data_IF_804502707287
#
_entry.id   IF_804502707287
#
_cell.length_a   1.000
_cell.length_b   1.000
_cell.length_c   1.000
_cell.angle_alpha   90.00
_cell.angle_beta   90.00
_cell.angle_gamma   90.00
#
_symmetry.space_group_name_H-M   'P 1'
#
loop_
_entity.id
_entity.type
_entity.pdbx_description
1 polymer ?
#
# COMPACT_ATOMS: atom_id res chain seq x y z
N UNK A 1 -52.96 72.31 11.28
CA UNK A 1 -51.78 71.47 11.99
C UNK A 1 -52.17 69.53 12.48
N UNK A 2 -52.15 69.01 11.64
CA UNK A 2 -52.00 67.39 11.53
C UNK A 2 -50.84 66.16 12.11
N UNK A 3 -50.58 65.95 13.58
CA UNK A 3 -49.61 65.37 13.61
C UNK A 3 -49.59 64.03 12.94
N UNK A 4 -48.91 63.17 12.47
CA UNK A 4 -48.70 61.96 11.73
C UNK A 4 -47.87 61.21 13.25
N UNK A 5 -48.45 60.20 13.96
CA UNK A 5 -47.89 59.22 14.42
C UNK A 5 -47.29 57.84 13.75
N UNK A 6 -46.17 57.71 13.49
CA UNK A 6 -45.61 56.50 13.08
C UNK A 6 -45.30 55.76 13.77
N UNK A 7 -45.95 54.44 13.81
CA UNK A 7 -45.24 53.23 14.74
C UNK A 7 -44.50 52.53 13.90
N UNK A 8 -43.61 52.29 14.38
CA UNK A 8 -42.47 51.04 14.07
C UNK A 8 -42.41 49.97 14.54
N UNK A 9 -43.11 49.15 13.97
CA UNK A 9 -42.89 47.59 14.43
C UNK A 9 -41.62 46.99 14.16
N UNK A 10 -41.12 46.46 15.18
CA UNK A 10 -39.62 45.87 14.34
C UNK A 10 -40.35 44.29 14.66
N UNK A 11 -39.68 43.55 13.57
CA UNK A 11 -39.98 42.43 13.44
C UNK A 11 -38.66 41.71 13.54
N UNK A 12 -38.53 40.56 15.00
CA UNK A 12 -37.34 40.21 15.52
C UNK A 12 -37.67 38.88 14.78
N UNK A 13 -36.80 38.49 14.00
CA UNK A 13 -36.71 37.01 12.91
C UNK A 13 -35.36 36.84 13.85
N UNK A 14 -35.75 35.62 14.68
CA UNK A 14 -34.92 34.77 15.13
C UNK A 14 -34.51 33.50 14.22
N UNK A 15 -33.27 33.80 13.84
CA UNK A 15 -32.82 32.72 12.94
C UNK A 15 -32.24 31.21 13.31
N UNK A 16 -32.65 30.52 13.95
CA UNK A 16 -32.44 29.39 14.16
C UNK A 16 -31.28 28.70 13.24
N UNK A 17 -30.38 28.59 13.83
CA UNK A 17 -28.72 28.04 13.06
C UNK A 17 -28.97 26.81 13.97
N UNK A 18 -29.57 25.79 13.36
CA UNK A 18 -29.54 24.25 13.50
C UNK A 18 -27.78 23.44 12.70
N UNK A 19 -26.67 23.51 13.66
CA UNK A 19 -25.87 23.29 13.40
C UNK A 19 -25.76 22.02 13.62
N UNK A 20 -26.16 21.24 12.48
CA UNK A 20 -26.09 19.84 12.21
C UNK A 20 -24.75 19.13 11.33
N UNK A 21 -23.79 19.60 12.85
CA UNK A 21 -22.72 18.85 12.78
C UNK A 21 -22.29 17.29 13.11
N UNK A 22 -23.03 16.82 12.27
CA UNK A 22 -22.63 15.37 12.11
C UNK A 22 -21.48 14.69 11.71
N UNK A 23 -20.48 14.61 12.24
CA UNK A 23 -19.25 13.87 11.71
C UNK A 23 -19.34 12.46 11.40
N UNK A 24 -19.88 12.04 10.35
CA UNK A 24 -20.11 11.31 9.35
C UNK A 24 -19.14 10.69 9.86
N UNK A 25 -19.13 9.05 10.31
CA UNK A 25 -17.75 7.79 10.51
C UNK A 25 -17.21 7.69 9.42
N UNK A 26 -16.09 7.65 8.97
CA UNK A 26 -15.61 7.46 7.51
C UNK A 26 -16.50 5.85 7.64
N UNK A 27 -17.23 5.80 6.33
CA UNK A 27 -17.18 4.29 5.56
C UNK A 27 -16.09 3.66 6.10
N UNK A 28 -16.49 1.96 5.90
CA UNK A 28 -15.43 1.39 6.55
C UNK A 28 -14.67 1.13 4.96
N UNK A 29 -13.70 0.70 4.69
CA UNK A 29 -12.98 0.13 2.95
C UNK A 29 -13.56 -1.46 2.92
N UNK A 30 -14.25 -1.18 1.99
CA UNK A 30 -14.83 -2.35 1.43
C UNK A 30 -13.53 -3.32 0.49
N UNK A 31 -13.85 -4.44 0.50
CA UNK A 31 -12.81 -5.23 -0.45
C UNK A 31 -13.42 -6.29 -1.12
N UNK A 32 -13.02 -6.98 -2.05
CA UNK A 32 -13.83 -7.53 -3.36
C UNK A 32 -12.45 -9.03 -3.15
N UNK A 33 -12.90 -10.20 -3.84
CA UNK A 33 -12.18 -10.87 -4.89
C UNK A 33 -11.55 -10.90 -5.52
N UNK A 34 -9.92 -11.00 -5.68
CA UNK A 34 -9.64 -10.60 -6.97
C UNK A 34 -8.51 -11.98 -6.97
N UNK A 35 -8.56 -12.66 -8.05
CA UNK A 35 -7.87 -13.54 -8.82
C UNK A 35 -7.21 -13.47 -9.51
N UNK A 36 -5.48 -13.78 -9.92
CA UNK A 36 -4.57 -13.83 -10.69
C UNK A 36 -5.05 -14.78 -11.78
N UNK A 37 -4.39 -14.24 -12.96
CA UNK A 37 -4.68 -15.17 -14.25
C UNK A 37 -3.81 -16.74 -13.66
N UNK A 38 -4.58 -17.64 -14.86
CA UNK A 38 -4.14 -18.94 -14.25
C UNK A 38 -4.25 -19.66 -13.01
N UNK A 39 -4.81 -18.64 -12.11
CA UNK A 39 -4.91 -19.11 -10.56
C UNK A 39 -3.75 -19.22 -9.72
N UNK A 40 -2.64 -18.29 -10.01
CA UNK A 40 -1.13 -18.64 -9.69
C UNK A 40 -1.68 -17.74 -8.26
N UNK A 41 -2.36 -16.85 -7.66
CA UNK A 41 -3.09 -16.89 -6.48
C UNK A 41 -4.11 -15.91 -6.27
N UNK A 42 -4.99 -15.81 -5.23
CA UNK A 42 -6.06 -14.96 -4.74
C UNK A 42 -6.11 -14.38 -3.80
N UNK A 43 -6.16 -12.86 -3.75
CA UNK A 43 -6.47 -12.12 -1.95
C UNK A 43 -7.53 -11.32 -2.51
N UNK A 44 -8.02 -10.42 -1.51
CA UNK A 44 -8.89 -9.43 -1.64
C UNK A 44 -8.38 -7.77 -1.85
N UNK A 45 -8.91 -7.24 -2.64
CA UNK A 45 -8.48 -6.11 -3.18
C UNK A 45 -9.56 -5.30 -2.31
N UNK A 46 -8.80 -3.81 -2.37
CA UNK A 46 -9.54 -2.71 -1.45
C UNK A 46 -9.66 -2.27 -2.53
N UNK A 47 -11.28 -1.52 -2.09
CA UNK A 47 -12.46 -0.95 -3.17
C UNK A 47 -11.92 0.55 -3.29
N UNK A 48 -11.62 1.06 -4.22
CA UNK A 48 -11.42 2.53 -4.49
C UNK A 48 -10.17 3.00 -4.50
N UNK A 49 -9.33 1.80 -4.89
CA UNK A 49 -7.78 1.48 -4.98
C UNK A 49 -8.33 1.17 -6.22
N UNK A 50 -6.89 2.34 -7.07
CA UNK A 50 -6.58 1.71 -8.58
C UNK A 50 -5.86 0.21 -8.82
N UNK A 51 -6.04 -0.73 -9.32
CA UNK A 51 -5.23 -1.78 -10.05
C UNK A 51 -4.83 -1.75 -11.40
N UNK A 52 -3.47 -2.28 -10.76
CA UNK A 52 -2.09 -2.16 -12.45
C UNK A 52 -1.87 -3.72 -12.35
N UNK A 53 -1.46 -4.61 -13.37
CA UNK A 53 -0.87 -5.65 -13.95
C UNK A 53 -0.42 -5.23 -15.63
N UNK A 54 0.87 -5.96 -15.40
CA UNK A 54 1.51 -5.77 -17.35
C UNK A 54 1.57 -6.93 -17.89
N UNK A 55 0.46 -7.66 -18.29
CA UNK A 55 0.67 -9.14 -18.45
C UNK A 55 1.90 -9.65 -20.00
N UNK A 56 2.02 -8.42 -20.74
CA UNK A 56 3.38 -8.56 -21.34
C UNK A 56 4.37 -9.14 -20.97
N UNK A 57 4.35 -8.17 -19.42
CA UNK A 57 6.16 -8.23 -19.01
C UNK A 57 5.77 -9.78 -18.07
N UNK A 58 4.54 -10.08 -17.17
CA UNK A 58 4.26 -10.97 -16.09
C UNK A 58 4.73 -12.28 -17.30
N UNK A 59 4.24 -12.50 -18.56
CA UNK A 59 4.72 -13.70 -19.35
C UNK A 59 6.51 -13.97 -19.36
N UNK A 60 6.82 -12.70 -20.16
CA UNK A 60 8.26 -12.62 -20.44
C UNK A 60 9.13 -12.90 -19.04
N UNK A 61 8.55 -12.49 -17.82
CA UNK A 61 9.81 -12.48 -16.96
C UNK A 61 9.66 -13.66 -15.94
N UNK A 62 8.25 -14.35 -16.32
CA UNK A 62 7.67 -15.33 -15.15
C UNK A 62 7.30 -14.67 -13.60
N UNK A 63 7.01 -13.43 -14.01
CA UNK A 63 6.67 -12.64 -13.21
C UNK A 63 5.23 -12.39 -12.79
N UNK A 64 3.97 -12.67 -12.09
CA UNK A 64 3.11 -12.57 -12.45
C UNK A 64 2.74 -11.49 -11.01
N UNK A 65 1.91 -10.18 -11.48
CA UNK A 65 1.57 -9.20 -9.97
C UNK A 65 0.66 -8.48 -10.53
N UNK A 66 0.22 -7.89 -9.38
CA UNK A 66 -0.41 -7.33 -9.46
C UNK A 66 -0.64 -5.94 -8.16
N UNK A 67 -0.49 -4.88 -8.96
CA UNK A 67 -0.39 -3.63 -7.81
C UNK A 67 -1.56 -3.02 -7.53
N UNK A 68 -1.88 -2.83 -6.31
CA UNK A 68 -2.86 -1.74 -5.69
C UNK A 68 -2.42 -0.94 -5.08
N UNK A 69 -2.47 0.58 -5.91
CA UNK A 69 -2.77 1.72 -5.79
C UNK A 69 -3.39 2.83 -4.75
N UNK A 70 -3.20 3.27 -3.38
CA UNK A 70 -4.11 3.87 -2.57
C UNK A 70 -4.51 5.33 -3.20
N UNK A 71 -5.89 5.54 -3.06
CA UNK A 71 -6.47 6.74 -3.38
C UNK A 71 -5.65 8.23 -3.28
N UNK A 72 -5.25 9.11 -4.28
CA UNK A 72 -4.06 10.08 -4.16
C UNK A 72 -4.67 11.09 -3.78
N UNK A 73 -3.97 10.97 -2.53
CA UNK A 73 -3.57 12.12 -1.38
C UNK A 73 -2.56 12.74 -1.21
N UNK A 74 -1.41 12.54 -1.80
CA UNK A 74 -0.54 12.19 -1.41
C UNK A 74 0.53 12.47 -2.90
N UNK A 75 1.63 12.91 -2.73
CA UNK A 75 2.91 12.70 -4.08
C UNK A 75 3.12 11.52 -4.34
N UNK A 76 3.24 10.29 -3.26
CA UNK A 76 3.89 9.38 -2.94
C UNK A 76 2.86 8.55 -2.79
N UNK A 77 1.88 8.15 -3.27
CA UNK A 77 0.84 7.42 -2.85
C UNK A 77 1.33 5.86 -2.06
N UNK A 78 0.22 5.35 -1.41
CA UNK A 78 0.37 3.63 -0.77
C UNK A 78 0.62 2.82 -1.78
N UNK A 79 1.72 2.21 -1.68
CA UNK A 79 1.24 0.86 -2.81
C UNK A 79 1.33 -0.65 -2.16
N UNK A 80 0.86 -1.73 -2.84
CA UNK A 80 0.18 -3.32 -2.46
C UNK A 80 0.90 -3.40 -3.61
N UNK A 81 1.65 -4.76 -3.71
CA UNK A 81 2.01 -5.21 -4.65
C UNK A 81 1.78 -6.94 -4.12
N UNK A 82 1.03 -7.56 -4.84
CA UNK A 82 1.37 -9.17 -4.78
C UNK A 82 1.62 -10.04 -5.73
N UNK A 83 2.64 -10.85 -5.96
CA UNK A 83 3.69 -11.06 -6.69
C UNK A 83 3.70 -12.60 -6.45
N UNK A 84 4.04 -13.13 -7.43
CA UNK A 84 4.52 -15.21 -7.65
C UNK A 84 5.50 -15.54 -9.18
N UNK A 85 6.57 -15.22 -8.13
CA UNK A 85 8.40 -15.22 -9.13
C UNK A 85 8.10 -17.08 -9.27
N UNK A 86 7.61 -17.51 -10.54
CA UNK A 86 7.94 -18.69 -11.33
C UNK A 86 9.13 -19.14 -10.97
N UNK A 87 9.85 -20.46 -11.07
CA UNK A 87 10.76 -20.98 -10.41
C UNK A 87 11.72 -20.86 -11.89
N UNK A 88 11.37 -20.24 -12.77
CA UNK A 88 12.26 -20.01 -14.12
C UNK A 88 12.34 -18.52 -14.28
N UNK A 89 11.77 -17.74 -13.49
CA UNK A 89 11.93 -16.28 -13.44
C UNK A 89 13.27 -16.06 -13.29
N UNK A 90 13.99 -15.02 -14.18
CA UNK A 90 15.15 -14.37 -14.44
C UNK A 90 15.82 -13.65 -13.05
N UNK A 91 14.68 -12.66 -12.29
CA UNK A 91 15.57 -12.04 -11.23
C UNK A 91 15.73 -12.32 -10.28
N UNK A 92 15.62 -13.94 -9.91
CA UNK A 92 15.68 -14.14 -8.76
C UNK A 92 15.89 -15.58 -8.92
N UNK A 93 17.30 -16.58 -8.33
CA UNK A 93 16.92 -17.72 -7.98
C UNK A 93 16.13 -19.01 -7.41
N UNK A 94 15.77 -17.84 -6.58
CA UNK A 94 14.81 -18.71 -5.29
C UNK A 94 13.93 -17.52 -4.81
N UNK A 95 13.85 -17.50 -3.38
CA UNK A 95 13.34 -17.09 -2.23
C UNK A 95 14.39 -16.35 -1.11
N UNK A 96 15.44 -17.10 -0.91
CA UNK A 96 16.43 -17.06 -0.60
C UNK A 96 17.58 -15.55 -1.17
N UNK A 97 17.41 -15.71 -2.90
CA UNK A 97 17.93 -14.51 -2.95
C UNK A 97 17.15 -13.45 -2.94
N UNK A 98 16.18 -13.28 -3.21
CA UNK A 98 15.00 -12.36 -3.11
C UNK A 98 15.07 -11.97 -2.13
N UNK A 99 14.94 -12.69 -0.76
CA UNK A 99 15.21 -12.25 0.68
C UNK A 99 16.85 -11.51 1.28
N UNK A 100 17.75 -12.19 0.67
CA UNK A 100 18.93 -11.18 0.50
C UNK A 100 18.73 -10.26 -0.04
N UNK A 101 18.71 -9.80 -1.06
CA UNK A 101 18.63 -8.70 -2.14
C UNK A 101 17.48 -7.41 -1.99
N UNK A 102 16.95 -8.11 -0.84
CA UNK A 102 15.72 -7.10 -0.13
C UNK A 102 16.22 -6.91 1.37
N UNK A 103 17.15 -7.54 1.90
CA UNK A 103 17.45 -7.82 3.30
C UNK A 103 18.96 -6.44 3.47
N UNK A 104 19.68 -6.00 2.31
CA UNK A 104 20.65 -5.22 1.97
C UNK A 104 20.38 -4.22 1.11
N UNK A 105 21.53 -3.15 1.38
CA UNK A 105 21.82 -2.94 0.19
C UNK A 105 23.00 -3.23 -0.93
N UNK A 106 22.89 -2.22 -2.09
CA UNK A 106 23.93 -3.01 -2.88
C UNK A 106 25.39 -3.45 -2.62
N UNK A 107 25.29 -2.76 -1.74
CA UNK A 107 27.25 -2.60 -1.09
C UNK A 107 26.51 -4.14 0.25
N UNK A 108 25.49 -4.75 0.34
CA UNK A 108 25.49 -5.67 1.38
C UNK A 108 25.74 -5.06 2.86
N UNK A 109 25.13 -3.78 2.80
CA UNK A 109 25.31 -2.74 4.43
C UNK A 109 23.55 -2.80 4.51
N UNK A 110 23.29 -3.10 5.80
CA UNK A 110 21.94 -3.12 6.61
C UNK A 110 21.41 -1.71 7.10
N UNK A 111 22.30 -0.56 7.20
CA UNK A 111 21.98 0.53 6.87
C UNK A 111 22.73 1.69 6.36
N UNK A 112 22.84 2.11 6.06
CA UNK A 112 23.49 3.89 5.72
C UNK A 112 22.19 4.94 5.84
N UNK A 113 23.21 6.30 5.77
CA UNK A 113 21.98 7.76 5.42
C UNK A 113 21.20 7.57 4.53
N UNK A 114 20.66 6.91 3.75
CA UNK A 114 20.03 6.71 3.08
C UNK A 114 18.68 5.63 3.10
N UNK A 115 19.02 4.47 3.98
CA UNK A 115 18.55 3.28 3.94
C UNK A 115 18.62 2.28 5.18
N UNK A 116 17.84 2.03 5.74
CA UNK A 116 18.07 1.06 7.42
C UNK A 116 17.13 -0.34 6.80
N UNK A 117 17.71 -1.38 6.85
CA UNK A 117 17.42 -2.79 6.99
C UNK A 117 17.16 -3.42 8.13
N UNK A 118 15.75 -3.97 8.57
CA UNK A 118 15.69 -4.17 10.06
C UNK A 118 15.24 -5.80 9.46
N UNK A 119 16.60 -6.75 10.79
CA UNK A 119 16.66 -8.08 10.70
C UNK A 119 15.40 -8.76 9.72
N UNK A 120 16.32 -9.57 9.30
CA UNK A 120 14.88 -11.01 8.80
C UNK A 120 14.21 -11.73 9.63
N UNK A 121 12.89 -11.68 9.74
CA UNK A 121 12.12 -12.62 10.59
C UNK A 121 11.38 -14.08 9.94
N UNK A 122 11.31 -15.24 10.99
CA UNK A 122 10.78 -15.91 10.66
C UNK A 122 9.46 -16.52 11.01
N UNK A 123 8.20 -15.81 10.33
CA UNK A 123 6.94 -16.14 10.69
C UNK A 123 6.02 -17.40 10.19
N UNK A 124 5.06 -17.54 10.31
CA UNK A 124 4.13 -18.22 9.79
C UNK A 124 2.60 -16.86 9.27
N UNK A 125 2.46 -17.31 8.33
CA UNK A 125 1.38 -15.99 7.53
C UNK A 125 0.24 -17.75 6.95
N UNK A 126 -0.95 -17.33 7.53
CA UNK A 126 -1.78 -17.95 7.05
C UNK A 126 -1.40 -19.44 7.28
N UNK A 127 -0.80 -19.89 8.48
CA UNK A 127 -0.19 -21.52 8.61
C UNK A 127 0.81 -21.31 7.95
N UNK A 128 1.25 -20.99 6.81
CA UNK A 128 2.62 -21.38 5.78
C UNK A 128 3.81 -20.41 6.49
N UNK A 129 4.89 -21.50 6.47
CA UNK A 129 6.17 -20.61 6.37
C UNK A 129 6.21 -19.36 5.82
N UNK A 130 6.94 -18.07 5.86
CA UNK A 130 7.55 -17.19 5.44
C UNK A 130 8.08 -16.22 6.58
N UNK A 131 8.97 -15.48 5.51
CA UNK A 131 9.81 -14.25 5.67
C UNK A 131 9.40 -13.09 5.85
N UNK A 132 9.37 -11.89 7.17
CA UNK A 132 8.68 -10.86 7.24
C UNK A 132 10.34 -9.84 7.01
N UNK A 133 10.10 -8.78 5.70
CA UNK A 133 11.21 -8.10 5.69
C UNK A 133 10.83 -6.86 6.11
N UNK A 134 11.24 -5.76 6.46
CA UNK A 134 11.30 -4.50 6.74
C UNK A 134 12.12 -3.26 6.41
N UNK A 135 12.15 -2.29 5.77
CA UNK A 135 13.28 -1.02 5.94
C UNK A 135 12.55 -0.07 5.43
N UNK A 136 13.53 0.83 5.48
CA UNK A 136 13.09 2.51 5.46
C UNK A 136 14.30 2.83 4.33
N UNK A 137 13.61 3.35 3.13
CA UNK A 137 14.59 4.15 2.14
C UNK A 137 14.15 5.69 2.18
N UNK A 138 15.03 6.57 1.45
CA UNK A 138 14.89 7.67 0.77
C UNK A 138 14.84 7.64 -0.54
N UNK A 139 13.50 8.12 -1.04
CA UNK A 139 13.20 7.80 -2.44
C UNK A 139 13.31 9.43 -3.27
N UNK A 140 13.69 9.73 -4.49
CA UNK A 140 13.63 10.99 -5.10
C UNK A 140 12.00 11.31 -5.68
N UNK A 141 11.98 12.14 -6.03
CA UNK A 141 10.44 12.39 -6.41
C UNK A 141 10.43 12.78 -7.30
N UNK A 142 11.74 12.96 -8.03
CA UNK A 142 12.06 13.49 -9.52
C UNK A 142 13.83 12.86 -9.45
N UNK A 143 13.70 11.96 -10.29
CA UNK A 143 15.41 10.98 -10.28
C UNK A 143 15.95 11.59 -11.23
N UNK A 144 15.10 12.24 -12.29
CA UNK A 144 15.54 12.24 -13.63
C UNK A 144 15.69 14.05 -13.92
N UNK A 145 15.66 14.52 -12.47
CA UNK A 145 15.82 16.48 -12.50
C UNK A 145 16.71 16.54 -11.54
N UNK A 146 17.14 17.52 -11.55
CA UNK A 146 18.52 18.06 -10.22
C UNK A 146 17.51 18.44 -9.33
N UNK A 147 16.61 18.05 -8.78
CA UNK A 147 16.04 18.24 -7.14
C UNK A 147 16.41 17.23 -6.69
N UNK A 148 16.73 17.57 -5.31
CA UNK A 148 16.78 16.93 -4.32
C UNK A 148 15.45 16.40 -3.38
N UNK A 149 14.41 16.92 -3.93
CA UNK A 149 13.06 16.50 -2.89
C UNK A 149 12.87 14.95 -3.34
N UNK A 150 12.92 14.54 -1.73
CA UNK A 150 12.61 12.97 -1.48
C UNK A 150 11.87 13.29 -0.59
N UNK A 151 11.17 11.45 -0.01
CA UNK A 151 10.58 11.19 1.11
C UNK A 151 10.68 10.19 1.49
N UNK A 152 11.18 10.12 2.74
CA UNK A 152 11.46 8.69 3.47
C UNK A 152 10.26 7.72 3.49
N UNK A 153 10.51 6.74 2.31
CA UNK A 153 9.67 5.72 2.43
C UNK A 153 9.79 4.31 3.36
N UNK A 154 8.95 3.83 4.01
CA UNK A 154 8.99 2.08 4.81
C UNK A 154 8.30 1.49 3.54
N UNK A 155 9.08 -0.12 3.55
CA UNK A 155 8.79 -1.22 3.29
C UNK A 155 8.24 -2.10 3.66
N UNK A 156 6.93 -2.95 4.22
CA UNK A 156 7.04 -4.39 4.66
C UNK A 156 6.65 -5.29 3.74
N UNK A 157 7.44 -6.60 3.68
CA UNK A 157 7.45 -7.52 2.39
C UNK A 157 7.32 -9.05 3.59
N UNK A 158 6.64 -9.22 2.75
CA UNK A 158 5.77 -11.30 3.02
C UNK A 158 6.53 -11.87 2.26
N UNK A 159 7.73 -12.74 2.00
CA UNK A 159 8.05 -13.56 1.63
C UNK A 159 7.56 -15.28 1.82
N UNK A 160 6.55 -16.23 0.84
CA UNK A 160 6.29 -17.59 1.14
C UNK A 160 7.13 -18.18 0.19
N UNK A 161 7.74 -19.26 0.21
CA UNK A 161 8.29 -20.24 -0.28
C UNK A 161 6.85 -21.07 -1.07
N UNK A 162 7.10 -21.65 -2.34
CA UNK A 162 6.32 -22.55 -3.02
C UNK A 162 7.14 -23.66 -3.53
N UNK A 163 6.70 -24.71 -4.35
CA UNK A 163 7.36 -25.85 -4.97
C UNK A 163 7.85 -25.20 -5.91
N UNK A 164 6.93 -24.10 -6.72
CA UNK A 164 7.42 -23.95 -7.96
C UNK A 164 7.69 -22.19 -8.13
N UNK A 165 8.81 -21.79 -6.99
CA UNK A 165 9.14 -20.34 -6.99
C UNK A 165 8.53 -20.04 -5.88
N UNK A 166 8.08 -18.68 -5.62
CA UNK A 166 7.92 -18.07 -4.54
C UNK A 166 6.96 -17.04 -4.67
N UNK A 167 6.15 -16.51 -3.36
CA UNK A 167 5.40 -14.90 -3.47
C UNK A 167 6.00 -14.15 -2.49
N UNK A 168 6.14 -12.85 -3.04
CA UNK A 168 6.26 -11.66 -2.52
C UNK A 168 4.86 -10.83 -2.07
N UNK A 169 4.61 -10.42 -1.16
CA UNK A 169 3.48 -9.17 -0.99
C UNK A 169 4.13 -7.94 -0.07
N UNK A 170 4.20 -7.31 -1.19
CA UNK A 170 5.21 -5.60 -0.55
C UNK A 170 4.15 -4.50 -0.48
N UNK A 171 4.16 -4.13 0.69
CA UNK A 171 3.53 -2.94 1.27
C UNK A 171 4.66 -1.88 1.24
N UNK A 172 4.27 -0.58 0.10
CA UNK A 172 5.59 0.78 0.44
C UNK A 172 4.67 1.91 0.55
N UNK A 173 5.21 2.81 1.56
CA UNK A 173 4.27 4.20 1.71
C UNK A 173 5.05 4.63 2.23
N UNK A 174 4.69 6.23 2.12
CA UNK A 174 5.29 7.79 2.86
C UNK A 174 5.27 7.17 4.72
N UNK A 175 6.03 7.56 5.33
CA UNK A 175 6.12 7.29 6.93
C UNK A 175 4.72 7.53 7.43
N UNK A 176 4.30 8.72 6.82
CA UNK A 176 3.00 9.29 7.22
C UNK A 176 1.71 8.10 6.89
N UNK A 177 1.95 7.61 5.34
CA UNK A 177 0.33 6.87 5.01
C UNK A 177 0.60 5.84 5.63
N UNK A 178 2.12 5.08 5.70
CA UNK A 178 2.37 3.72 6.44
C UNK A 178 1.48 3.07 7.39
N UNK A 179 1.28 4.04 8.76
CA UNK A 179 0.83 3.97 9.61
C UNK A 179 -0.99 4.01 9.46
N UNK A 180 -1.37 4.54 8.21
CA UNK A 180 -2.74 4.80 7.92
C UNK A 180 -2.81 3.44 6.85
N UNK A 181 -2.27 3.02 6.52
CA UNK A 181 -2.99 1.69 4.99
C UNK A 181 -1.73 0.27 5.85
N UNK A 182 -0.92 0.04 7.09
CA UNK A 182 -0.84 -0.64 7.28
C UNK A 182 -2.29 -1.96 7.38
N UNK A 183 -2.88 -1.59 7.78
CA UNK A 183 -4.12 -2.60 8.72
C UNK A 183 -4.75 -3.27 7.10
N UNK A 184 -5.04 -2.11 5.72
CA UNK A 184 -5.11 -2.38 4.66
C UNK A 184 -4.31 -3.93 4.09
N UNK A 185 -3.12 -3.21 3.95
CA UNK A 185 -2.14 -4.77 3.67
C UNK A 185 -2.29 -5.65 4.41
N UNK A 186 -2.16 -5.90 6.09
CA UNK A 186 -2.11 -7.12 6.89
C UNK A 186 -3.33 -7.40 6.47
N UNK A 187 -4.57 -6.86 6.20
CA UNK A 187 -6.06 -8.04 5.94
C UNK A 187 -5.71 -8.61 4.39
N UNK A 188 -5.20 -7.92 3.26
CA UNK A 188 -4.90 -8.42 2.05
C UNK A 188 -4.04 -9.57 2.60
N UNK A 189 -2.66 -9.76 2.97
CA UNK A 189 -2.01 -10.73 3.03
C UNK A 189 -2.54 -11.88 4.40
N UNK A 190 -3.49 -11.88 5.14
CA UNK A 190 -4.38 -12.83 5.77
C UNK A 190 -5.37 -13.44 4.92
N UNK A 191 -5.63 -12.65 3.68
CA UNK A 191 -6.72 -13.05 2.75
C UNK A 191 -5.96 -14.25 1.78
N UNK A 192 -4.43 -13.99 1.72
CA UNK A 192 -3.95 -14.55 0.56
C UNK A 192 -4.02 -16.06 0.49
N UNK A 193 -4.52 -16.48 -0.75
CA UNK A 193 -3.65 -17.93 -0.93
C UNK A 193 -2.92 -17.99 -2.39
N UNK A 194 -2.10 -18.72 -2.25
CA UNK A 194 -1.15 -19.03 -3.31
C UNK A 194 -1.38 -20.25 -3.04
N UNK A 195 -0.85 -21.02 -4.53
CA UNK A 195 -0.04 -22.41 -4.55
C UNK A 195 0.66 -22.91 -3.57
N UNK A 196 0.56 -24.17 -2.61
CA UNK A 196 1.87 -25.02 -2.35
C UNK A 196 3.28 -24.93 -2.52
#
# INVERSE_FOLDING_TARGET
>A
MKTFLLILTAFSVAAALAAAGGTAKPAALQFKTYTMDNNYFSCIAPEGWSMASEKDRDEKYEIYEIEFLAPQSARSPATIRVSYYAKDNPDFSGYEDFVESNSQNILGETKSERENYEPVKKIKLNGREAFELSRTKMTYLHPESKSDESVQRKDKIYVLPAKEGFYALKFSASTAAFIKNLPVFEKIAKSFKGKP
#
